data_IF_324715485505
#
_entry.id   IF_324715485505
#
_cell.length_a   1.000
_cell.length_b   1.000
_cell.length_c   1.000
_cell.angle_alpha   90.00
_cell.angle_beta   90.00
_cell.angle_gamma   90.00
#
_symmetry.space_group_name_H-M   'P 1'
#
loop_
_entity.id
_entity.type
_entity.pdbx_description
1 polymer ?
#
# COMPACT_ATOMS: atom_id res chain seq x y z
N UNK A 1 -0.82 26.82 -10.75
CA UNK A 1 -1.84 25.38 -10.75
C UNK A 1 -1.49 24.53 -9.53
N UNK A 2 -3.02 24.24 -8.82
CA UNK A 2 -2.86 23.48 -7.59
C UNK A 2 -2.79 22.32 -7.95
N UNK A 3 -2.02 21.21 -7.52
CA UNK A 3 -2.44 19.69 -7.35
C UNK A 3 -3.57 19.29 -6.56
N UNK A 4 -4.89 19.48 -7.55
CA UNK A 4 -5.88 18.55 -7.16
C UNK A 4 -5.09 17.02 -6.41
N UNK A 5 -5.51 17.41 -4.81
CA UNK A 5 -4.75 16.03 -4.28
C UNK A 5 -6.22 15.08 -3.97
N UNK A 6 -6.59 14.12 -5.12
CA UNK A 6 -7.24 13.60 -4.62
C UNK A 6 -6.93 12.05 -3.31
N UNK A 7 -7.51 12.33 -2.47
CA UNK A 7 -7.20 11.38 -1.69
C UNK A 7 -7.47 9.61 -1.96
N UNK A 8 -6.59 8.79 -2.30
CA UNK A 8 -6.53 7.59 -2.65
C UNK A 8 -7.20 6.29 -1.30
N UNK A 9 -8.14 6.39 -0.78
CA UNK A 9 -8.05 5.34 -0.15
C UNK A 9 -8.26 3.94 -0.14
N UNK A 10 -7.44 3.29 0.36
CA UNK A 10 -7.05 2.20 0.08
C UNK A 10 -7.79 0.97 0.39
N UNK A 11 -8.22 -0.10 0.05
CA UNK A 11 -8.86 -1.28 0.80
C UNK A 11 -8.88 -1.31 2.26
N UNK A 12 -9.61 -1.42 3.18
CA UNK A 12 -9.80 -1.42 4.35
C UNK A 12 -8.60 -2.35 4.74
N UNK A 13 -8.22 -2.11 5.89
CA UNK A 13 -7.34 -3.02 6.57
C UNK A 13 -6.04 -4.29 5.52
N UNK A 14 -6.09 -3.04 4.56
CA UNK A 14 -4.77 -4.06 3.46
C UNK A 14 -3.65 -3.43 3.28
N UNK A 15 -2.89 -3.80 4.20
CA UNK A 15 -1.31 -2.93 4.40
C UNK A 15 -0.62 -3.38 2.57
N UNK A 16 -1.28 -4.52 2.01
CA UNK A 16 -0.57 -5.05 0.66
C UNK A 16 -1.03 -3.91 -0.76
N UNK A 17 -1.90 -3.60 0.14
CA UNK A 17 -2.30 -1.68 -0.94
C UNK A 17 -1.43 -0.78 -1.00
N UNK A 18 -0.33 -0.61 -0.03
CA UNK A 18 0.33 0.15 0.34
C UNK A 18 1.66 -0.49 0.61
N UNK A 19 2.00 -1.40 -0.13
CA UNK A 19 3.42 -2.43 -0.05
C UNK A 19 4.75 -1.58 -0.54
N UNK A 20 4.70 -0.51 -0.90
CA UNK A 20 5.40 0.38 -1.14
C UNK A 20 6.15 0.84 -0.01
N UNK A 21 5.10 1.57 0.56
CA UNK A 21 5.96 2.46 2.01
C UNK A 21 5.94 1.01 3.43
N UNK A 22 5.09 0.49 3.08
CA UNK A 22 5.09 -0.70 4.34
C UNK A 22 7.15 -1.37 4.03
N UNK A 23 7.28 -1.29 2.74
CA UNK A 23 8.81 -1.85 2.69
C UNK A 23 9.36 -1.02 3.07
N UNK A 24 9.56 0.40 2.38
CA UNK A 24 10.52 1.23 3.36
C UNK A 24 10.28 1.54 5.04
N UNK A 25 9.20 1.30 5.40
CA UNK A 25 9.19 1.31 6.88
C UNK A 25 10.27 -0.20 7.41
N UNK A 26 10.32 -0.77 6.62
CA UNK A 26 10.84 -2.15 6.97
C UNK A 26 12.44 -1.81 6.85
N UNK A 27 12.82 -1.57 5.61
CA UNK A 27 14.04 -1.44 5.63
C UNK A 27 14.61 0.24 6.02
N UNK A 28 14.05 1.01 6.78
CA UNK A 28 14.41 2.22 7.65
C UNK A 28 14.24 1.58 9.06
N UNK A 29 13.30 0.82 9.08
CA UNK A 29 13.96 -0.28 10.94
C UNK A 29 15.54 -0.48 11.02
N UNK A 30 15.81 -1.59 9.83
CA UNK A 30 16.74 -1.86 9.94
C UNK A 30 17.68 -1.47 9.41
N UNK A 31 17.60 -0.13 8.74
CA UNK A 31 18.53 0.85 8.89
C UNK A 31 19.02 1.42 10.13
N UNK A 32 17.87 1.85 11.31
CA UNK A 32 17.93 2.13 12.65
C UNK A 32 18.91 1.14 13.33
N UNK A 33 18.32 -0.03 13.37
CA UNK A 33 18.76 -1.06 14.47
C UNK A 33 20.60 -0.82 14.25
N UNK A 34 20.61 -0.86 13.01
CA UNK A 34 22.69 -1.10 12.54
C UNK A 34 23.12 -0.24 13.17
N UNK A 35 22.17 1.32 13.00
CA UNK A 35 23.06 2.75 12.78
C UNK A 35 23.16 2.92 14.37
N UNK A 36 21.88 2.66 15.65
CA UNK A 36 21.93 2.93 16.35
C UNK A 36 21.70 2.43 17.95
N UNK A 37 22.42 2.18 18.58
CA UNK A 37 21.78 1.52 19.98
C UNK A 37 21.03 1.87 20.91
N UNK A 38 20.41 1.73 21.38
CA UNK A 38 18.64 1.84 21.57
C UNK A 38 18.76 2.04 23.17
N UNK A 39 19.95 2.28 23.65
CA UNK A 39 20.42 2.60 25.31
C UNK A 39 20.02 3.75 25.97
N UNK A 40 20.16 5.09 24.70
CA UNK A 40 19.99 6.42 25.21
C UNK A 40 20.03 7.40 23.99
N UNK A 41 19.00 7.16 23.46
CA UNK A 41 19.12 7.80 21.55
C UNK A 41 18.46 9.34 22.17
N UNK A 42 19.43 10.23 22.08
CA UNK A 42 18.88 11.84 21.95
C UNK A 42 18.04 12.02 20.71
N UNK A 43 17.26 12.80 20.50
CA UNK A 43 16.42 13.11 19.31
C UNK A 43 17.05 13.91 18.36
N UNK A 44 18.02 14.57 18.37
CA UNK A 44 18.95 14.87 17.11
C UNK A 44 19.61 13.85 17.06
N UNK A 45 19.86 12.94 17.40
CA UNK A 45 20.67 11.43 17.10
C UNK A 45 19.55 10.98 16.03
N UNK A 46 19.01 11.01 16.40
CA UNK A 46 17.63 9.75 15.73
C UNK A 46 16.80 10.60 14.71
N UNK A 47 16.92 11.86 14.25
CA UNK A 47 16.96 12.68 13.25
C UNK A 47 17.36 13.19 12.03
N UNK A 48 18.76 13.01 12.75
CA UNK A 48 20.04 13.11 11.76
C UNK A 48 19.96 11.61 11.37
N UNK A 49 19.90 10.59 12.12
CA UNK A 49 19.82 9.25 11.61
C UNK A 49 18.95 8.98 10.33
N UNK A 50 18.14 9.29 10.59
CA UNK A 50 16.50 9.33 9.76
C UNK A 50 16.82 10.13 8.65
N UNK A 51 17.20 11.39 8.47
CA UNK A 51 17.60 11.95 7.49
C UNK A 51 18.91 11.47 6.07
N UNK A 52 20.05 10.85 7.32
CA UNK A 52 20.98 10.03 6.54
C UNK A 52 20.35 8.74 5.68
N UNK A 53 19.15 7.90 6.06
CA UNK A 53 18.38 6.98 5.82
C UNK A 53 17.96 7.49 4.55
N UNK A 54 17.14 8.23 4.51
CA UNK A 54 16.08 8.86 3.50
C UNK A 54 17.13 9.48 2.23
N UNK A 55 18.43 10.10 2.35
CA UNK A 55 18.70 10.83 1.52
C UNK A 55 19.56 9.16 0.85
N UNK A 56 20.04 8.39 1.69
CA UNK A 56 20.91 7.37 1.03
C UNK A 56 19.86 6.24 0.27
N UNK A 57 18.63 6.33 1.03
CA UNK A 57 17.52 5.65 0.02
C UNK A 57 17.19 5.73 -0.86
N UNK A 58 17.26 7.13 -1.41
CA UNK A 58 16.96 7.87 -2.78
C UNK A 58 17.96 7.89 -3.29
N UNK A 59 19.34 8.37 -3.35
CA UNK A 59 20.48 7.96 -3.60
C UNK A 59 21.11 6.75 -4.58
N UNK A 60 20.81 5.90 -4.05
CA UNK A 60 21.72 4.20 -3.67
C UNK A 60 20.85 3.81 -4.70
N UNK A 61 21.20 3.34 -6.11
CA UNK A 61 20.90 2.21 -6.95
C UNK A 61 20.32 1.16 -6.28
N UNK A 62 18.67 0.64 -6.85
CA UNK A 62 18.52 -0.31 -6.58
C UNK A 62 19.09 -1.47 -7.25
N UNK A 63 18.41 -3.09 -7.39
CA UNK A 63 18.72 -4.03 -8.21
C UNK A 63 17.90 -3.06 -9.76
N UNK A 64 18.26 -2.59 -10.62
CA UNK A 64 18.25 -2.21 -11.80
C UNK A 64 18.51 -0.74 -12.50
N UNK A 65 19.79 -0.29 -11.11
CA UNK A 65 20.97 0.09 -11.59
C UNK A 65 20.79 2.02 -11.74
N UNK A 66 19.11 2.22 -11.62
CA UNK A 66 18.55 3.64 -11.03
C UNK A 66 18.26 3.82 -9.56
N UNK A 67 19.04 5.00 -9.19
CA UNK A 67 18.45 5.30 -7.83
C UNK A 67 16.37 6.01 -7.76
N UNK A 68 15.76 5.96 -6.86
CA UNK A 68 14.86 6.72 -6.64
C UNK A 68 14.89 8.11 -7.58
N UNK A 69 15.98 9.02 -6.72
CA UNK A 69 16.61 9.91 -7.49
C UNK A 69 16.18 10.51 -8.85
N UNK A 70 17.49 9.11 -9.68
CA UNK A 70 17.70 9.43 -11.36
C UNK A 70 16.20 8.93 -11.96
N UNK A 71 15.44 8.21 -11.28
CA UNK A 71 14.13 8.02 -11.66
C UNK A 71 13.14 9.55 -11.96
N UNK A 72 13.19 10.11 -10.96
CA UNK A 72 12.72 10.82 -10.58
C UNK A 72 12.81 12.58 -11.74
N UNK A 73 14.13 12.32 -11.03
CA UNK A 73 14.49 14.32 -11.81
C UNK A 73 15.67 13.59 -12.84
N UNK A 74 16.39 14.85 -13.62
CA UNK A 74 17.06 15.32 -14.48
C UNK A 74 18.53 15.20 -14.39
N UNK A 75 18.82 15.44 -12.90
CA UNK A 75 19.86 15.98 -12.56
C UNK A 75 20.73 15.11 -11.76
N UNK A 76 21.70 15.14 -11.18
CA UNK A 76 22.22 14.69 -10.13
C UNK A 76 21.71 14.84 -8.79
N UNK A 77 22.20 14.21 -8.05
CA UNK A 77 21.52 14.43 -6.29
C UNK A 77 22.42 15.04 -5.55
N UNK A 78 23.38 15.21 -5.57
CA UNK A 78 24.78 15.95 -5.22
C UNK A 78 24.50 17.50 -5.88
N UNK A 79 23.76 17.72 -6.38
CA UNK A 79 24.12 19.24 -7.21
C UNK A 79 22.46 20.23 -6.12
N UNK A 80 23.14 21.74 -5.92
CA UNK A 80 22.28 22.36 -4.75
C UNK A 80 21.26 22.54 -5.09
N UNK A 81 20.47 23.07 -3.79
CA UNK A 81 18.87 23.23 -3.96
C UNK A 81 18.27 23.89 -4.86
N UNK A 82 18.99 24.89 -6.08
CA UNK A 82 18.62 25.70 -6.35
C UNK A 82 18.08 25.79 -8.04
N UNK A 83 18.01 24.78 -8.21
CA UNK A 83 17.58 23.97 -9.53
C UNK A 83 16.07 23.77 -9.57
N UNK A 84 15.28 24.68 -10.92
CA UNK A 84 13.92 24.63 -10.78
C UNK A 84 13.94 22.82 -11.15
N UNK A 85 12.68 22.40 -10.30
CA UNK A 85 12.58 20.80 -10.21
C UNK A 85 12.10 20.89 -11.81
N UNK A 86 13.18 20.03 -11.99
CA UNK A 86 12.93 19.41 -13.91
C UNK A 86 13.04 17.52 -13.25
N UNK A 87 11.58 17.40 -13.74
CA UNK A 87 11.17 15.50 -13.91
C UNK A 87 11.50 15.07 -14.45
N UNK A 88 11.61 13.79 -14.99
CA UNK A 88 12.01 13.39 -16.37
C UNK A 88 10.30 13.05 -16.96
N UNK A 89 10.25 12.72 -18.45
CA UNK A 89 9.34 12.89 -19.05
C UNK A 89 8.28 11.34 -18.79
N UNK A 90 9.38 10.84 -18.66
CA UNK A 90 9.00 9.23 -18.47
C UNK A 90 8.72 9.00 -16.82
N UNK A 91 8.43 9.62 -15.91
CA UNK A 91 8.26 9.99 -14.59
C UNK A 91 6.25 9.74 -14.78
N UNK A 92 5.71 10.65 -15.67
CA UNK A 92 4.43 10.33 -15.81
C UNK A 92 3.73 9.27 -16.45
N UNK A 93 4.61 8.75 -17.15
CA UNK A 93 4.20 7.26 -18.01
C UNK A 93 4.59 6.19 -16.37
N UNK A 94 5.47 6.12 -15.86
CA UNK A 94 5.65 5.17 -14.62
C UNK A 94 4.44 4.74 -14.25
N UNK A 95 3.55 6.29 -13.40
CA UNK A 95 2.62 6.02 -12.84
C UNK A 95 1.26 5.32 -13.30
N UNK A 96 1.29 5.04 -14.54
CA UNK A 96 0.13 4.50 -15.74
C UNK A 96 0.22 3.06 -15.54
N UNK A 97 -0.49 2.25 -14.72
CA UNK A 97 -0.68 1.10 -14.45
C UNK A 97 -0.88 0.21 -15.97
N UNK A 98 -0.14 -0.49 -16.83
CA UNK A 98 -0.41 -0.43 -17.82
C UNK A 98 -1.51 -1.73 -18.00
N UNK A 99 -1.65 -2.39 -17.69
CA UNK A 99 -2.44 -3.30 -17.65
C UNK A 99 -3.95 -3.39 -16.62
N UNK A 100 -4.76 -2.94 -16.78
CA UNK A 100 -6.27 -3.51 -15.95
C UNK A 100 -6.64 -4.26 -16.77
N UNK A 101 -6.16 -5.69 -16.97
CA UNK A 101 -7.09 -6.99 -17.38
C UNK A 101 -7.89 -7.50 -15.70
N UNK A 102 -8.82 -7.09 -15.59
CA UNK A 102 -9.58 -7.86 -14.91
C UNK A 102 -9.49 -9.19 -14.77
N UNK A 103 -8.61 -9.65 -13.33
CA UNK A 103 -8.47 -11.34 -13.36
C UNK A 103 -9.55 -11.84 -12.81
N UNK A 104 -9.43 -13.02 -12.41
CA UNK A 104 -10.60 -13.66 -11.74
C UNK A 104 -10.90 -13.22 -10.50
N UNK A 105 -12.21 -13.00 -10.00
CA UNK A 105 -12.59 -12.23 -8.98
C UNK A 105 -14.48 -13.04 -9.10
N UNK A 106 -15.18 -11.96 -8.11
CA UNK A 106 -16.46 -12.18 -7.57
C UNK A 106 -16.92 -11.14 -8.47
N UNK A 107 -18.09 -11.93 -9.21
CA UNK A 107 -19.12 -10.92 -9.97
C UNK A 107 -19.93 -9.63 -8.96
N UNK A 108 -20.72 -8.97 -9.66
CA UNK A 108 -22.01 -8.14 -8.92
C UNK A 108 -23.35 -9.02 -8.93
N UNK A 109 -23.10 -8.28 -7.67
CA UNK A 109 -24.55 -9.34 -6.83
C UNK A 109 -23.87 -10.56 -6.46
N UNK A 110 -22.62 -10.97 -6.18
CA UNK A 110 -22.11 -12.02 -5.54
C UNK A 110 -22.32 -12.02 -4.19
N UNK A 111 -22.71 -13.74 -3.71
CA UNK A 111 -23.06 -13.64 -2.26
C UNK A 111 -21.49 -13.84 -1.91
N UNK A 112 -21.38 -13.31 -0.64
CA UNK A 112 -19.76 -14.16 -0.01
C UNK A 112 -19.26 -13.43 1.39
N UNK A 113 -18.78 -14.39 2.24
CA UNK A 113 -18.43 -14.02 3.21
C UNK A 113 -17.31 -12.41 3.71
N UNK A 114 -17.56 -11.63 3.89
CA UNK A 114 -16.30 -10.66 4.53
C UNK A 114 -15.65 -11.31 5.77
N UNK A 115 -14.75 -10.92 6.04
CA UNK A 115 -14.10 -11.18 7.26
C UNK A 115 -14.08 -10.15 8.08
N UNK A 116 -14.07 -10.71 9.60
CA UNK A 116 -14.51 -9.42 10.66
C UNK A 116 -13.24 -9.11 11.21
N UNK A 117 -12.44 -8.06 11.16
CA UNK A 117 -11.09 -7.61 11.48
C UNK A 117 -10.51 -8.07 12.80
N UNK A 118 -11.55 -7.13 13.84
CA UNK A 118 -11.39 -6.75 14.80
C UNK A 118 -12.45 -7.74 15.73
N UNK A 119 -12.67 -9.11 15.94
CA UNK A 119 -13.78 -9.71 16.66
C UNK A 119 -13.93 -9.44 17.93
N UNK A 120 -15.11 -9.15 18.58
CA UNK A 120 -15.58 -8.29 19.75
C UNK A 120 -15.22 -9.19 20.75
N UNK A 121 -15.68 -10.53 20.80
CA UNK A 121 -14.81 -11.52 21.43
C UNK A 121 -14.52 -12.76 21.00
N UNK A 122 -13.84 -13.58 21.70
CA UNK A 122 -13.25 -14.63 21.17
C UNK A 122 -13.92 -15.90 20.65
N UNK A 123 -15.06 -15.95 20.81
CA UNK A 123 -15.88 -16.52 20.08
C UNK A 123 -16.90 -16.15 19.05
N UNK A 124 -17.28 -14.91 18.77
CA UNK A 124 -17.51 -14.42 17.34
C UNK A 124 -16.97 -15.18 16.15
N UNK A 125 -18.08 -15.04 15.42
CA UNK A 125 -17.80 -15.38 13.81
C UNK A 125 -16.78 -14.77 13.04
N UNK A 126 -15.73 -14.87 12.82
CA UNK A 126 -15.07 -14.46 11.80
C UNK A 126 -15.16 -13.99 10.29
N UNK A 127 -16.12 -14.46 10.17
CA UNK A 127 -17.36 -14.30 8.69
C UNK A 127 -18.27 -14.16 8.53
N UNK A 128 -18.45 -13.10 7.83
CA UNK A 128 -20.67 -12.58 7.79
C UNK A 128 -20.60 -12.58 6.60
N UNK A 129 -22.04 -12.96 5.85
CA UNK A 129 -22.29 -12.79 5.01
C UNK A 129 -22.50 -10.99 4.33
N UNK A 130 -22.51 -10.77 2.87
CA UNK A 130 -22.12 -9.95 2.39
C UNK A 130 -22.89 -9.84 1.20
N UNK A 131 -23.20 -8.92 -0.13
CA UNK A 131 -23.06 -8.75 -1.56
C UNK A 131 -22.37 -8.04 -2.22
N UNK A 132 -21.25 -8.20 -3.19
CA UNK A 132 -20.99 -7.66 -3.53
C UNK A 132 -21.61 -6.64 -4.50
N UNK A 133 -21.30 -4.94 -4.05
CA UNK A 133 -22.21 -3.98 -4.88
C UNK A 133 -21.82 -3.98 -6.32
N UNK A 134 -20.08 -3.79 -6.11
CA UNK A 134 -19.47 -3.10 -7.21
C UNK A 134 -17.70 -3.62 -7.41
N UNK A 135 -17.62 -3.73 -8.62
CA UNK A 135 -16.13 -4.31 -8.64
C UNK A 135 -14.99 -3.01 -9.11
N UNK A 136 -14.41 -2.65 -8.04
CA UNK A 136 -13.64 -1.25 -8.20
C UNK A 136 -12.32 -1.47 -8.96
N UNK A 137 -11.95 -2.62 -8.73
CA UNK A 137 -11.01 -2.94 -9.85
C UNK A 137 -10.09 -4.53 -9.40
N UNK A 138 -9.11 -5.05 -10.02
CA UNK A 138 -8.62 -6.61 -10.19
C UNK A 138 -8.97 -7.44 -8.67
N UNK A 139 -8.48 -6.68 -7.36
CA UNK A 139 -8.76 -7.53 -5.70
C UNK A 139 -9.74 -6.51 -5.15
N UNK A 140 -10.18 -5.18 -5.56
CA UNK A 140 -10.90 -4.29 -4.81
C UNK A 140 -12.48 -4.25 -4.93
N UNK A 141 -13.41 -4.72 -4.07
CA UNK A 141 -15.16 -4.39 -3.87
C UNK A 141 -15.29 -3.27 -2.88
N UNK A 142 -16.60 -3.19 -3.54
CA UNK A 142 -17.69 -2.30 -2.70
C UNK A 142 -18.83 -3.58 -1.98
N UNK A 143 -19.14 -3.09 -0.98
CA UNK A 143 -20.35 -4.29 -0.55
C UNK A 143 -21.64 -3.23 -0.08
N UNK A 144 -22.88 -4.32 -0.38
CA UNK A 144 -24.04 -3.29 -0.45
C UNK A 144 -24.12 -3.27 1.20
N UNK A 145 -24.54 -1.97 1.32
CA UNK A 145 -24.74 -1.57 2.69
C UNK A 145 -23.59 -1.70 3.79
N UNK A 146 -22.60 -1.71 3.48
CA UNK A 146 -20.78 -1.24 4.20
C UNK A 146 -20.39 -0.06 3.70
N UNK A 147 -19.93 0.54 4.03
CA UNK A 147 -19.37 2.16 3.69
C UNK A 147 -17.60 1.38 3.85
N UNK A 148 -17.51 1.51 2.61
CA UNK A 148 -15.68 1.38 2.08
C UNK A 148 -15.48 0.74 0.48
N UNK A 149 -14.08 0.20 1.05
CA UNK A 149 -13.44 -0.81 -0.21
C UNK A 149 -13.11 -1.98 0.26
N UNK A 150 -13.52 -2.92 0.10
CA UNK A 150 -12.81 -4.34 0.58
C UNK A 150 -11.58 -5.06 -0.54
N UNK A 151 -10.86 -5.75 0.23
CA UNK A 151 -9.73 -6.34 -0.71
C UNK A 151 -10.20 -7.92 -0.95
N UNK A 152 -9.84 -8.66 -2.35
CA UNK A 152 -10.14 -10.11 -2.27
C UNK A 152 -9.84 -10.73 -1.63
N UNK A 153 -8.56 -10.85 -0.98
CA UNK A 153 -8.67 -11.79 0.57
C UNK A 153 -9.50 -11.76 1.72
N UNK A 154 -10.38 -10.63 1.73
CA UNK A 154 -11.01 -10.46 2.67
C UNK A 154 -12.25 -10.83 2.54
N UNK A 155 -12.59 -11.95 1.77
CA UNK A 155 -13.60 -12.27 1.01
C UNK A 155 -13.67 -13.67 0.63
N UNK A 156 -14.56 -14.29 0.61
CA UNK A 156 -14.52 -15.84 1.05
C UNK A 156 -16.20 -15.93 -0.29
N UNK A 157 -16.15 -16.97 -0.98
CA UNK A 157 -17.37 -17.75 -1.50
C UNK A 157 -18.50 -17.92 -0.44
N UNK A 158 -19.59 -17.46 -0.54
CA UNK A 158 -20.54 -18.81 0.38
C UNK A 158 -20.67 -19.55 -0.10
N UNK A 159 -20.38 -20.83 0.28
CA UNK A 159 -20.11 -21.80 0.16
C UNK A 159 -21.49 -22.29 -0.19
N UNK A 160 -22.42 -22.93 -1.00
CA UNK A 160 -23.09 -23.85 -1.41
C UNK A 160 -23.88 -24.55 -0.08
N UNK A 161 -25.20 -24.03 0.74
CA UNK A 161 -25.40 -25.07 1.61
C UNK A 161 -25.41 -26.37 1.62
N UNK A 162 -24.07 -27.02 1.79
CA UNK A 162 -23.83 -28.35 1.50
C UNK A 162 -23.28 -28.99 3.10
N UNK A 163 -24.28 -28.37 4.12
CA UNK A 163 -24.16 -29.03 5.52
C UNK A 163 -25.37 -28.48 5.70
N UNK A 164 -26.05 -30.05 5.38
CA UNK A 164 -27.42 -30.61 5.54
C UNK A 164 -27.98 -30.66 7.21
N UNK A 165 -28.99 -30.36 7.52
CA UNK A 165 -29.28 -30.16 9.17
C UNK A 165 -29.06 -31.50 9.44
N UNK A 166 -29.00 -31.58 10.87
CA UNK A 166 -28.64 -32.69 11.14
C UNK A 166 -29.52 -34.24 11.54
#
# INVERSE_FOLDING_TARGET
MGFDILPQITAKNTSLSNGRIERLHRTMEEYLRSHVRCDQIAYGVFHRTVAEFLRMYNTTPLRGGKSAHDKVFTFPANCDRFRPVQTRPEYDLLCKDPRETWGPGFLVDSPVLLRVMRPTNKLSRRWVPATIADRLGKKTYSLVGMPGKFDLKDLKPLADSRFGDP
#
